data_IF_000228509881
#
_entry.id   IF_000228509881
#
_cell.length_a   1.000
_cell.length_b   1.000
_cell.length_c   1.000
_cell.angle_alpha   90.00
_cell.angle_beta   90.00
_cell.angle_gamma   90.00
#
_symmetry.space_group_name_H-M   'P 1'
#
loop_
_entity.id
_entity.type
_entity.pdbx_description
1 polymer ?
#
# COMPACT_ATOMS: atom_id res chain seq x y z
N UNK A 1 -15.92 18.92 -7.08
CA UNK A 1 -14.99 19.67 -6.17
C UNK A 1 -14.01 20.34 -6.62
N UNK A 2 -13.93 22.18 -5.60
CA UNK A 2 -12.66 22.78 -6.19
C UNK A 2 -11.87 22.46 -5.61
N UNK A 3 -10.53 22.55 -5.94
CA UNK A 3 -9.46 22.81 -5.32
C UNK A 3 -9.08 23.13 -4.25
N UNK A 4 -9.57 24.40 -3.26
CA UNK A 4 -9.64 24.25 -2.00
C UNK A 4 -9.97 23.42 -1.35
N UNK A 5 -11.49 22.93 -1.35
CA UNK A 5 -11.65 21.77 -0.90
C UNK A 5 -10.70 20.49 -0.76
N UNK A 6 -10.63 20.07 -2.40
CA UNK A 6 -9.71 18.62 -2.14
C UNK A 6 -8.28 19.30 -1.25
N UNK A 7 -7.84 20.20 -1.14
CA UNK A 7 -6.63 20.42 -0.97
C UNK A 7 -6.57 20.27 0.82
N UNK A 8 -7.82 20.84 1.63
CA UNK A 8 -8.60 20.68 2.68
C UNK A 8 -8.72 19.66 3.05
N UNK A 9 -9.18 18.57 2.24
CA UNK A 9 -9.13 17.53 2.45
C UNK A 9 -8.24 16.37 2.58
N UNK A 10 -7.16 16.70 1.45
CA UNK A 10 -5.63 16.07 1.46
C UNK A 10 -5.06 16.71 2.99
N UNK A 11 -5.12 17.71 3.41
CA UNK A 11 -4.68 18.01 4.37
C UNK A 11 -4.98 17.36 5.97
N UNK A 12 -6.21 17.20 5.92
CA UNK A 12 -7.10 16.56 7.23
C UNK A 12 -6.47 15.33 7.33
N UNK A 13 -6.26 14.28 5.78
CA UNK A 13 -6.29 12.63 6.10
C UNK A 13 -4.14 12.92 6.00
N UNK A 14 -3.57 13.78 6.08
CA UNK A 14 -1.89 13.92 6.36
C UNK A 14 -2.06 14.06 7.72
N UNK A 15 -3.17 14.81 8.66
CA UNK A 15 -2.40 15.73 9.56
C UNK A 15 -3.88 14.71 10.63
N UNK A 16 -4.71 14.33 10.56
CA UNK A 16 -5.49 12.70 10.86
C UNK A 16 -4.97 11.74 10.25
N UNK A 17 -4.48 11.00 10.01
CA UNK A 17 -4.20 9.87 9.06
C UNK A 17 -5.66 8.53 9.54
N UNK A 18 -6.26 8.06 8.88
CA UNK A 18 -6.89 7.09 8.72
C UNK A 18 -6.23 6.14 8.73
N UNK A 19 -6.05 4.49 9.99
CA UNK A 19 -5.76 3.36 10.38
C UNK A 19 -3.96 3.82 9.89
N UNK A 20 -3.57 4.37 10.65
CA UNK A 20 -1.97 4.28 10.36
C UNK A 20 -1.62 3.80 12.07
N UNK A 21 -0.34 2.95 11.49
CA UNK A 21 -0.02 1.97 13.00
C UNK A 21 0.21 0.74 12.04
N UNK A 22 0.95 -0.06 12.95
CA UNK A 22 0.70 -1.57 12.76
C UNK A 22 -0.21 -2.48 12.86
N UNK A 23 -0.33 -3.55 11.83
CA UNK A 23 -0.84 -4.61 11.84
C UNK A 23 -0.30 -6.17 12.50
N UNK A 24 -0.45 -6.07 13.49
CA UNK A 24 0.62 -7.49 14.47
C UNK A 24 0.27 -8.73 13.63
N UNK A 25 -1.07 -8.95 12.80
CA UNK A 25 -1.49 -10.16 12.64
C UNK A 25 -1.56 -10.13 10.91
N UNK A 26 -1.20 -9.22 10.14
CA UNK A 26 -1.07 -9.24 9.00
C UNK A 26 -0.41 -9.92 8.52
N UNK A 27 -0.93 -10.58 7.10
CA UNK A 27 -0.37 -11.66 6.03
C UNK A 27 0.95 -10.93 5.23
N UNK A 28 1.17 -9.78 5.04
CA UNK A 28 1.85 -9.11 4.24
C UNK A 28 1.81 -7.90 4.92
N UNK A 29 3.77 -7.24 5.11
CA UNK A 29 4.46 -6.16 5.39
C UNK A 29 4.95 -6.07 4.42
N UNK A 30 5.18 -4.44 4.22
CA UNK A 30 5.91 -4.08 2.69
C UNK A 30 6.09 -3.01 2.65
N UNK A 31 7.48 -2.34 3.06
CA UNK A 31 8.11 -1.19 3.00
C UNK A 31 8.22 -0.83 1.42
N UNK A 32 7.55 0.56 0.76
CA UNK A 32 7.93 0.98 -0.41
C UNK A 32 8.46 2.70 -0.09
N UNK A 33 9.27 2.91 -0.79
CA UNK A 33 9.99 4.21 -0.79
C UNK A 33 10.37 4.76 -1.81
N UNK A 34 10.47 6.14 -2.10
CA UNK A 34 11.24 6.72 -2.92
C UNK A 34 12.03 7.71 -2.40
N UNK A 35 13.52 6.96 -2.63
CA UNK A 35 15.17 7.13 -2.67
C UNK A 35 15.51 8.75 -2.79
N UNK A 36 14.68 9.11 -3.64
CA UNK A 36 15.03 10.77 -4.12
C UNK A 36 14.47 11.53 -3.41
N UNK A 37 12.89 11.75 -2.39
CA UNK A 37 12.57 12.03 -1.48
C UNK A 37 12.29 11.54 -0.32
N UNK A 38 13.11 11.02 0.11
CA UNK A 38 13.09 10.18 1.60
C UNK A 38 11.70 9.59 2.23
N UNK A 39 10.31 9.20 1.04
CA UNK A 39 9.28 9.08 1.61
C UNK A 39 9.26 7.41 1.97
N UNK A 40 9.29 7.05 2.81
CA UNK A 40 8.82 5.61 3.15
C UNK A 40 7.52 5.72 3.72
N UNK A 41 6.55 4.10 2.99
CA UNK A 41 5.62 4.18 3.49
C UNK A 41 5.26 2.61 3.40
N UNK A 42 5.06 1.71 4.64
CA UNK A 42 4.76 0.60 5.05
C UNK A 42 3.48 -0.03 4.92
N UNK A 43 3.47 -0.23 4.26
CA UNK A 43 1.73 -0.95 4.14
C UNK A 43 1.57 -2.81 4.66
N UNK A 44 0.76 -2.55 5.57
CA UNK A 44 -0.10 -3.75 6.41
C UNK A 44 -1.03 -4.31 5.82
N UNK A 45 -0.88 -6.10 5.28
CA UNK A 45 -2.12 -6.19 4.57
C UNK A 45 -2.59 -7.62 5.38
N UNK A 46 -3.97 -7.54 5.79
CA UNK A 46 -4.81 -8.92 6.18
C UNK A 46 -5.68 -9.37 5.09
N UNK A 47 -5.40 -10.77 4.71
CA UNK A 47 -6.59 -11.20 3.77
C UNK A 47 -7.68 -11.82 4.67
N UNK A 48 -8.50 -11.94 4.18
CA UNK A 48 -9.50 -12.80 4.98
C UNK A 48 -9.24 -14.34 4.60
N UNK A 49 -9.52 -15.20 5.42
CA UNK A 49 -8.92 -16.59 5.92
C UNK A 49 -9.94 -17.31 4.57
N UNK A 50 -9.57 -17.98 3.60
CA UNK A 50 -9.81 -18.67 2.24
C UNK A 50 -10.22 -18.13 1.25
N UNK A 51 -10.18 -16.33 1.39
CA UNK A 51 -10.36 -15.91 0.44
C UNK A 51 -9.28 -14.57 -0.58
N UNK A 52 -9.25 -14.79 -1.28
CA UNK A 52 -8.23 -13.45 -2.56
C UNK A 52 -9.03 -12.52 -2.12
N UNK A 53 -9.25 -12.09 -1.09
CA UNK A 53 -10.33 -10.74 -0.64
C UNK A 53 -9.77 -9.61 0.46
N UNK A 54 -9.31 -8.85 0.56
CA UNK A 54 -8.53 -7.49 1.86
C UNK A 54 -9.51 -7.70 3.20
N UNK A 55 -9.10 -7.86 4.37
CA UNK A 55 -9.80 -7.91 5.02
C UNK A 55 -9.67 -6.47 6.10
N UNK A 56 -8.09 -6.41 6.13
CA UNK A 56 -7.75 -5.11 7.03
C UNK A 56 -6.52 -4.11 5.95
N UNK A 57 -6.06 -3.27 6.18
CA UNK A 57 -5.05 -2.44 5.56
C UNK A 57 -4.92 -1.22 6.76
N UNK A 58 -3.08 -1.38 7.13
CA UNK A 58 -2.74 -0.15 8.00
C UNK A 58 -1.30 -0.18 7.38
N UNK A 59 -1.09 1.38 7.92
CA UNK A 59 -0.03 1.63 7.22
C UNK A 59 0.94 2.39 8.15
N UNK A 60 2.05 2.33 8.01
CA UNK A 60 3.05 3.61 8.93
C UNK A 60 4.03 3.83 7.82
N UNK A 61 4.87 4.88 8.37
CA UNK A 61 5.89 5.71 7.25
C UNK A 61 6.16 7.27 7.80
N UNK A 62 7.12 7.53 7.09
CA UNK A 62 7.02 9.03 7.02
C UNK A 62 6.91 9.46 5.40
N UNK A 63 6.98 11.03 5.44
CA UNK A 63 6.69 11.64 4.05
C UNK A 63 5.94 13.00 4.04
N UNK A 64 5.91 13.21 2.74
CA UNK A 64 5.52 14.83 2.46
C UNK A 64 4.05 14.51 2.68
N UNK A 65 3.16 15.65 2.69
CA UNK A 65 1.53 15.76 3.01
C UNK A 65 0.74 14.56 1.92
N UNK A 66 1.56 15.08 0.50
CA UNK A 66 0.56 14.08 -0.51
C UNK A 66 0.72 12.88 -0.39
N UNK A 67 1.73 12.38 0.11
CA UNK A 67 2.00 10.53 0.17
C UNK A 67 1.45 9.70 1.55
N UNK A 68 1.38 10.83 2.85
CA UNK A 68 0.77 10.32 3.58
C UNK A 68 -0.94 10.77 3.90
N UNK A 69 -1.84 11.53 3.07
CA UNK A 69 -2.78 11.26 2.78
C UNK A 69 -2.98 10.66 1.85
N UNK A 70 -2.49 10.24 0.61
CA UNK A 70 -2.79 9.43 -0.24
C UNK A 70 -2.77 7.71 0.45
N UNK A 71 -1.77 7.39 1.32
CA UNK A 71 -2.06 6.16 2.16
C UNK A 71 -3.00 6.21 3.02
N UNK A 72 -3.84 7.76 3.44
CA UNK A 72 -4.85 7.39 4.51
C UNK A 72 -5.97 6.98 4.05
N UNK A 73 -6.11 7.97 3.08
CA UNK A 73 -7.28 7.59 1.97
C UNK A 73 -7.36 6.13 1.60
N UNK A 74 -6.24 5.70 0.56
CA UNK A 74 -5.68 4.23 0.25
C UNK A 74 -7.13 3.42 1.39
N UNK A 75 -6.18 3.06 2.41
CA UNK A 75 -6.14 2.52 3.71
C UNK A 75 -8.10 2.54 4.15
N UNK A 76 -8.05 3.81 4.07
CA UNK A 76 -10.20 4.08 4.71
C UNK A 76 -10.51 3.13 3.38
N UNK A 77 -10.60 3.33 2.32
CA UNK A 77 -11.18 2.73 1.06
C UNK A 77 -11.04 1.09 1.35
N UNK A 78 -9.28 0.67 1.20
CA UNK A 78 -9.97 -0.71 1.60
C UNK A 78 -10.51 -1.68 2.39
N UNK A 79 -10.24 -0.42 3.74
CA UNK A 79 -11.15 -1.09 4.86
C UNK A 79 -12.63 -1.09 4.46
N UNK A 80 -12.77 -0.49 4.02
CA UNK A 80 -14.46 -0.19 3.99
C UNK A 80 -15.28 -1.37 2.78
N UNK A 81 -14.26 -0.99 1.65
CA UNK A 81 -14.77 -1.82 0.66
C UNK A 81 -14.62 -3.33 0.46
N UNK A 82 -13.40 -3.57 1.43
CA UNK A 82 -12.65 -5.21 1.22
C UNK A 82 -13.30 -5.85 -0.20
N UNK A 83 -11.89 -5.38 -1.16
CA UNK A 83 -12.12 -5.44 -2.33
C UNK A 83 -11.06 -6.87 -2.61
N UNK A 84 -11.62 -7.58 -3.39
CA UNK A 84 -10.61 -8.59 -3.92
C UNK A 84 -9.09 -8.47 -4.61
N UNK A 85 -8.40 -8.88 -4.40
CA UNK A 85 -6.91 -8.92 -5.04
C UNK A 85 -6.81 -8.40 -6.09
N UNK A 86 -7.52 -9.59 -7.03
CA UNK A 86 -7.96 -8.48 -8.35
C UNK A 86 -7.93 -7.50 -8.42
N UNK A 87 -9.23 -6.73 -8.00
CA UNK A 87 -9.62 -5.38 -8.05
C UNK A 87 -8.64 -4.64 -7.35
N UNK A 88 -7.49 -4.77 -6.34
CA UNK A 88 -6.89 -3.91 -6.19
C UNK A 88 -5.18 -4.03 -7.35
N UNK A 89 -5.25 -5.05 -7.30
CA UNK A 89 -4.22 -5.13 -9.04
C UNK A 89 -4.72 -4.78 -9.97
N UNK A 90 -5.93 -4.15 -10.29
CA UNK A 90 -6.21 -3.48 -11.61
C UNK A 90 -6.53 -1.71 -11.18
N UNK A 91 -6.64 -1.74 -9.93
CA UNK A 91 -6.99 -0.55 -9.59
C UNK A 91 -5.01 0.50 -10.37
N UNK A 92 -5.55 1.59 -11.18
CA UNK A 92 -4.76 1.96 -11.93
C UNK A 92 -4.12 3.29 -11.31
N UNK A 93 -2.66 3.43 -11.29
CA UNK A 93 -2.71 4.79 -10.80
C UNK A 93 -3.31 6.12 -11.43
N UNK A 94 -3.64 5.98 -12.88
CA UNK A 94 -4.46 7.31 -13.18
C UNK A 94 -5.27 7.52 -12.10
N UNK A 95 -6.31 6.39 -11.56
CA UNK A 95 -7.63 6.05 -10.85
C UNK A 95 -7.15 7.16 -9.28
N UNK A 96 -5.59 6.55 -9.19
CA UNK A 96 -5.31 7.24 -7.82
C UNK A 96 -5.15 8.62 -7.65
N UNK A 97 -4.62 9.34 -9.18
CA UNK A 97 -4.10 10.42 -9.60
C UNK A 97 -5.41 11.06 -9.26
N UNK A 98 -6.62 10.62 -9.85
CA UNK A 98 -7.83 11.33 -10.35
C UNK A 98 -8.78 11.79 -8.97
N UNK A 99 -8.35 10.59 -7.92
CA UNK A 99 -8.98 10.52 -6.55
C UNK A 99 -8.19 11.78 -5.56
N UNK A 100 -6.69 11.85 -5.43
CA UNK A 100 -6.06 12.72 -5.52
C UNK A 100 -6.38 14.65 -5.78
N UNK A 101 -7.04 14.45 -6.98
CA UNK A 101 -6.96 15.53 -7.68
C UNK A 101 -5.24 15.91 -8.98
N UNK A 102 -6.00 15.94 -10.21
CA UNK A 102 -4.83 15.61 -11.27
C UNK A 102 -3.67 17.14 -11.24
N UNK A 103 -4.59 17.91 -10.56
CA UNK A 103 -3.59 19.41 -10.75
C UNK A 103 -2.76 19.35 -9.87
N UNK A 104 -2.94 18.20 -8.58
CA UNK A 104 -2.03 18.56 -7.31
C UNK A 104 -1.08 17.23 -7.50
N UNK A 105 -1.65 16.00 -7.52
CA UNK A 105 -0.89 15.32 -8.02
C UNK A 105 0.04 14.76 -8.72
N UNK A 106 -0.07 15.45 -10.24
CA UNK A 106 0.68 15.66 -11.26
C UNK A 106 2.31 16.51 -10.52
N UNK A 107 1.94 17.55 -9.95
CA UNK A 107 3.44 18.24 -9.16
C UNK A 107 4.24 16.98 -8.55
N UNK A 108 3.66 15.88 -7.76
CA UNK A 108 4.36 14.88 -7.68
C UNK A 108 3.97 13.17 -7.44
N UNK A 109 3.90 13.36 -8.77
CA UNK A 109 3.45 11.88 -9.21
C UNK A 109 3.92 10.75 -8.29
N UNK A 110 5.27 10.82 -8.15
CA UNK A 110 5.95 9.52 -7.48
C UNK A 110 5.11 9.68 -6.11
N UNK A 111 5.19 10.59 -5.36
CA UNK A 111 3.94 10.92 -3.90
C UNK A 111 2.78 10.46 -4.08
N UNK A 112 2.09 10.36 -4.86
CA UNK A 112 0.56 10.71 -5.22
C UNK A 112 0.78 9.18 -5.54
N UNK A 113 1.68 8.42 -5.81
CA UNK A 113 1.40 6.66 -6.46
C UNK A 113 2.04 5.62 -5.32
N UNK A 114 2.84 6.35 -4.12
CA UNK A 114 4.12 5.40 -3.69
C UNK A 114 3.02 4.38 -2.94
N UNK A 115 1.62 5.06 -2.07
CA UNK A 115 1.05 4.27 -1.33
C UNK A 115 0.31 3.04 -1.98
N UNK A 116 -0.16 3.00 -3.09
CA UNK A 116 -0.88 2.29 -3.94
C UNK A 116 0.15 1.36 -4.96
N UNK A 117 1.42 1.63 -4.73
CA UNK A 117 2.53 1.11 -5.57
C UNK A 117 2.61 -0.24 -4.36
N UNK A 118 2.78 0.14 -3.14
CA UNK A 118 2.91 -0.39 -1.94
C UNK A 118 2.22 -1.40 -1.88
N UNK A 119 0.91 -0.90 -1.67
CA UNK A 119 0.01 -2.06 -1.23
C UNK A 119 -0.10 -2.95 -2.31
N UNK A 120 -0.17 -2.88 -3.44
CA UNK A 120 -0.02 -3.85 -4.70
C UNK A 120 0.71 -4.70 -4.83
N UNK A 121 2.22 -4.29 -4.35
CA UNK A 121 3.65 -4.92 -3.67
C UNK A 121 2.58 -6.14 -2.56
N UNK A 122 2.23 -5.36 -1.55
CA UNK A 122 1.87 -5.92 -0.42
C UNK A 122 0.50 -7.37 -0.79
N UNK A 123 0.03 -6.97 -1.68
CA UNK A 123 -1.10 -8.02 -2.33
C UNK A 123 -0.53 -9.28 -2.90
N UNK A 124 0.29 -8.92 -4.00
CA UNK A 124 1.17 -9.43 -4.92
C UNK A 124 2.11 -10.84 -3.67
N UNK A 125 2.13 -10.34 -2.51
CA UNK A 125 3.37 -11.11 -1.62
C UNK A 125 2.59 -11.85 -0.44
N UNK A 126 0.95 -11.40 -0.65
CA UNK A 126 -0.22 -12.40 -0.11
C UNK A 126 -0.16 -13.82 -1.24
N UNK A 127 -0.45 -13.13 -2.59
CA UNK A 127 -0.82 -14.37 -3.35
C UNK A 127 0.29 -14.98 -3.09
N UNK A 128 1.78 -14.71 -3.29
CA UNK A 128 2.55 -15.62 -3.71
C UNK A 128 3.14 -16.64 -2.15
N UNK A 129 2.82 -15.63 -1.04
CA UNK A 129 2.56 -16.71 0.23
C UNK A 129 1.93 -17.61 0.33
N UNK A 130 0.53 -17.67 -0.18
CA UNK A 130 -0.18 -18.56 -0.11
C UNK A 130 -0.53 -19.64 -0.94
N UNK A 131 0.45 -19.50 -2.34
CA UNK A 131 0.68 -20.49 -3.45
C UNK A 131 2.41 -21.10 -2.92
N UNK A 132 3.22 -20.66 -1.94
CA UNK A 132 4.01 -21.31 -1.76
C UNK A 132 3.60 -22.20 -0.53
N UNK A 133 2.63 -22.07 0.60
CA UNK A 133 2.36 -22.74 1.72
C UNK A 133 1.27 -23.78 0.50
N UNK A 134 0.67 -23.47 -0.04
CA UNK A 134 -0.32 -24.39 -0.73
C UNK A 134 0.86 -25.75 -1.22
N UNK A 135 1.98 -25.11 -2.11
CA UNK A 135 3.32 -26.22 -2.32
C UNK A 135 3.66 -27.14 -1.46
N UNK A 136 3.69 -26.53 0.05
CA UNK A 136 3.87 -27.31 0.92
C UNK A 136 5.33 -26.85 1.95
N UNK A 137 5.68 -25.68 1.47
CA UNK A 137 6.48 -24.71 1.80
C UNK A 137 6.32 -24.22 3.07
N UNK A 138 7.18 -24.27 4.92
CA UNK A 138 6.90 -23.56 5.73
C UNK A 138 7.13 -22.10 5.84
N UNK A 139 6.63 -21.61 6.43
CA UNK A 139 6.61 -19.99 6.81
C UNK A 139 8.53 -19.60 7.09
N UNK A 140 8.90 -20.60 7.37
CA UNK A 140 10.66 -20.04 7.11
C UNK A 140 11.23 -20.46 5.79
N UNK A 141 10.97 -20.90 5.27
CA UNK A 141 11.02 -21.25 3.63
C UNK A 141 10.75 -20.21 3.46
N UNK A 142 9.50 -19.55 3.61
CA UNK A 142 8.88 -18.50 2.55
C UNK A 142 9.59 -17.46 2.91
N UNK A 143 10.02 -16.85 4.07
CA UNK A 143 11.01 -15.93 4.39
C UNK A 143 12.25 -15.81 3.86
N UNK A 144 13.17 -17.06 3.82
CA UNK A 144 14.15 -17.36 2.85
C UNK A 144 14.22 -17.01 1.85
N UNK A 145 13.28 -17.30 0.99
CA UNK A 145 12.73 -17.12 0.09
C UNK A 145 12.99 -15.30 -0.50
N UNK A 146 11.98 -15.21 0.19
CA UNK A 146 11.89 -13.19 0.21
C UNK A 146 13.08 -12.71 0.01
N UNK A 147 13.86 -12.94 1.27
CA UNK A 147 15.36 -12.37 1.73
C UNK A 147 16.57 -12.17 0.37
N UNK A 148 16.10 -13.51 0.01
CA UNK A 148 16.85 -14.17 -0.74
C UNK A 148 16.67 -13.24 -2.50
N UNK A 149 15.14 -12.58 -2.96
CA UNK A 149 14.68 -12.13 -3.93
C UNK A 149 15.01 -10.28 -3.84
N UNK A 150 14.83 -9.88 -2.19
CA UNK A 150 15.07 -8.91 -1.78
C UNK A 150 16.95 -8.40 -2.04
N UNK A 151 17.77 -9.29 -1.93
CA UNK A 151 19.05 -9.22 -1.31
C UNK A 151 19.35 -8.51 -2.85
N UNK A 152 18.94 -9.86 -4.43
CA UNK A 152 18.99 -9.40 -5.50
C UNK A 152 18.67 -8.09 -5.78
N UNK A 153 17.57 -8.14 -5.57
CA UNK A 153 16.97 -6.54 -6.50
C UNK A 153 17.66 -5.18 -6.08
N UNK A 154 18.52 -5.75 -4.50
CA UNK A 154 19.64 -4.32 -4.05
C UNK A 154 20.81 -4.48 -4.56
N UNK A 155 20.88 -5.60 -5.08
CA UNK A 155 22.49 -6.02 -5.68
C UNK A 155 22.33 -5.60 -7.43
N UNK A 156 21.83 -4.98 -7.95
CA UNK A 156 21.47 -4.70 -9.04
C UNK A 156 21.59 -3.05 -9.70
#
# INVERSE_FOLDING_TARGET
>A
VDQETRIAWLVDHSQRPRFKGSLPDADARVPGGNPGCGDIITMYVKAKPGEDRIEAVRFEGVGCTLSQAAASILAERMNKEHPTFAEVLEFSYEEMVDILGRGIATSRPQCATLALGTLKGAVKMVETNRRLRAAGHTDEEIVRVRERSGRARSGS
#
